data_IF_943857527236
#
_entry.id   IF_943857527236
#
_cell.length_a   1.000
_cell.length_b   1.000
_cell.length_c   1.000
_cell.angle_alpha   90.00
_cell.angle_beta   90.00
_cell.angle_gamma   90.00
#
_symmetry.space_group_name_H-M   'P 1'
#
loop_
_entity.id
_entity.type
_entity.pdbx_description
1 polymer ?
#
# COMPACT_ATOMS: atom_id res chain seq x y z
N UNK A 1 15.68 -9.73 -3.99
CA UNK A 1 13.66 -9.31 -4.04
C UNK A 1 13.17 -10.38 -3.33
N UNK A 2 12.36 -9.73 -2.70
CA UNK A 2 11.06 -10.23 -2.35
C UNK A 2 9.92 -10.65 -2.57
N UNK A 3 9.43 -11.88 -2.53
CA UNK A 3 8.60 -12.34 -3.40
C UNK A 3 7.24 -12.36 -2.92
N UNK A 4 6.53 -11.67 -2.94
CA UNK A 4 4.98 -11.55 -2.44
C UNK A 4 4.15 -11.13 -3.39
N UNK A 5 2.31 -11.77 -3.36
CA UNK A 5 1.57 -11.14 -3.98
C UNK A 5 0.74 -10.36 -3.29
N UNK A 6 0.09 -9.29 -3.57
CA UNK A 6 -0.64 -7.93 -3.25
C UNK A 6 -1.98 -8.55 -3.16
N UNK A 7 -2.57 -7.97 -2.06
CA UNK A 7 -4.25 -8.71 -1.93
C UNK A 7 -4.77 -6.82 -2.30
N UNK A 8 -5.12 -6.84 -3.85
CA UNK A 8 -5.39 -5.57 -4.08
C UNK A 8 -7.19 -5.29 -4.51
N UNK A 9 -8.06 -4.33 -4.55
CA UNK A 9 -9.25 -3.61 -5.09
C UNK A 9 -9.44 -2.47 -6.13
N UNK A 10 -9.59 -3.27 -7.60
CA UNK A 10 -9.49 -1.84 -8.24
C UNK A 10 -10.33 -1.24 -8.60
N UNK A 11 -10.34 0.57 -8.29
CA UNK A 11 -11.51 1.15 -8.47
C UNK A 11 -11.68 1.05 -9.65
N UNK A 12 -13.01 1.78 -10.32
CA UNK A 12 -13.45 2.20 -11.49
C UNK A 12 -12.67 2.63 -12.36
N UNK A 13 -11.69 3.31 -12.03
CA UNK A 13 -11.00 4.25 -13.05
C UNK A 13 -9.70 2.66 -13.19
N UNK A 14 -9.02 2.99 -14.43
CA UNK A 14 -8.17 1.99 -15.50
C UNK A 14 -6.76 1.98 -14.25
N UNK A 15 -6.28 3.10 -13.95
CA UNK A 15 -4.85 3.74 -13.15
C UNK A 15 -4.85 3.36 -11.83
N UNK A 16 -6.14 2.98 -11.40
CA UNK A 16 -6.25 3.43 -9.60
C UNK A 16 -6.50 1.84 -9.28
N UNK A 17 -5.44 1.83 -7.72
CA UNK A 17 -5.70 0.30 -7.42
C UNK A 17 -5.42 0.85 -5.88
N UNK A 18 -6.49 -0.11 -5.16
CA UNK A 18 -6.45 -0.33 -3.46
C UNK A 18 -5.62 -1.74 -2.89
N UNK A 19 -4.71 -1.56 -2.27
CA UNK A 19 -4.09 -2.53 -1.89
C UNK A 19 -4.39 -2.19 -0.13
N UNK A 20 -4.97 -3.83 0.30
CA UNK A 20 -5.02 -4.19 1.45
C UNK A 20 -4.32 -5.40 2.38
N UNK A 21 -3.81 -5.73 1.85
CA UNK A 21 -2.32 -6.24 2.32
C UNK A 21 -1.57 -7.16 1.48
N UNK A 22 -0.54 -8.29 1.82
CA UNK A 22 0.19 -8.59 1.28
C UNK A 22 0.05 -10.33 1.46
N UNK A 23 0.87 -10.89 0.75
CA UNK A 23 1.16 -12.64 1.35
C UNK A 23 2.71 -13.14 0.66
N UNK A 24 3.25 -12.69 1.66
CA UNK A 24 4.86 -13.51 1.68
C UNK A 24 5.14 -14.82 1.03
N UNK A 25 6.09 -14.96 0.68
CA UNK A 25 6.25 -16.01 -0.51
C UNK A 25 6.24 -17.46 1.08
N UNK A 26 6.30 -17.32 2.55
CA UNK A 26 6.18 -17.80 3.20
C UNK A 26 5.01 -18.18 4.11
N UNK A 27 4.05 -17.58 3.31
CA UNK A 27 3.01 -17.60 3.68
C UNK A 27 2.42 -16.66 4.67
N UNK A 28 3.32 -15.73 4.98
CA UNK A 28 3.05 -14.61 5.85
C UNK A 28 1.56 -13.71 5.46
N UNK A 29 1.20 -13.22 5.98
CA UNK A 29 0.02 -12.25 6.14
C UNK A 29 0.09 -11.10 6.74
N UNK A 30 0.31 -10.11 6.10
CA UNK A 30 0.44 -8.64 6.23
C UNK A 30 -0.81 -8.00 5.85
N UNK A 31 -1.74 -7.02 6.61
CA UNK A 31 -2.48 -6.24 6.67
C UNK A 31 -2.38 -5.13 6.67
N UNK A 32 -3.11 -3.84 6.58
CA UNK A 32 -2.55 -3.01 6.29
C UNK A 32 -3.26 -1.99 7.67
N UNK A 33 -4.75 -2.56 7.39
CA UNK A 33 -5.26 -2.47 8.99
C UNK A 33 -4.98 -2.48 9.90
N UNK A 34 -4.51 -4.17 10.50
CA UNK A 34 -3.82 -4.58 11.41
C UNK A 34 -2.67 -4.38 11.71
N UNK A 35 -1.62 -3.73 10.89
CA UNK A 35 -0.24 -3.82 10.67
C UNK A 35 0.44 -2.39 10.24
N UNK A 36 -0.06 -1.23 10.17
CA UNK A 36 0.60 -0.14 9.80
C UNK A 36 0.72 0.29 11.12
N UNK A 37 0.17 0.57 11.79
CA UNK A 37 0.20 1.40 13.24
C UNK A 37 0.63 0.20 14.60
N UNK A 38 1.51 -1.01 14.32
CA UNK A 38 2.06 -2.41 15.07
C UNK A 38 2.97 -1.88 16.07
N UNK A 39 3.83 -1.14 14.75
CA UNK A 39 5.54 -1.27 15.80
C UNK A 39 6.18 -2.42 14.88
N UNK A 40 5.46 -3.60 14.51
CA UNK A 40 6.74 -4.48 13.73
C UNK A 40 7.44 -4.38 12.80
N UNK A 41 8.07 -5.75 12.26
CA UNK A 41 8.61 -5.80 11.10
C UNK A 41 7.75 -5.61 10.30
N UNK A 42 6.00 -5.87 10.22
CA UNK A 42 5.24 -5.79 9.20
C UNK A 42 5.12 -4.46 9.10
N UNK A 43 4.57 -3.58 10.03
CA UNK A 43 4.73 -1.88 9.74
C UNK A 43 5.53 -1.34 9.07
N UNK A 44 7.19 -1.68 9.48
CA UNK A 44 8.38 -1.21 7.92
C UNK A 44 7.97 -1.76 7.19
N UNK A 45 7.72 -2.86 6.64
CA UNK A 45 7.49 -3.83 5.12
C UNK A 45 6.51 -2.53 4.14
N UNK A 46 5.38 -2.69 5.25
CA UNK A 46 4.17 -1.74 4.29
C UNK A 46 4.47 -0.49 4.33
N UNK A 47 5.14 0.46 5.42
CA UNK A 47 5.72 2.18 4.91
C UNK A 47 7.28 2.50 3.87
N UNK A 48 8.14 1.23 3.76
CA UNK A 48 8.80 0.79 3.06
C UNK A 48 8.37 0.90 1.89
N UNK A 49 7.26 0.06 1.61
CA UNK A 49 6.72 -0.40 0.18
C UNK A 49 5.65 1.07 -0.11
N UNK A 50 5.08 1.76 0.85
CA UNK A 50 4.23 2.52 0.45
C UNK A 50 4.82 3.49 -0.14
N UNK A 51 6.22 4.04 0.61
CA UNK A 51 6.97 5.00 -0.03
C UNK A 51 7.90 4.17 -1.90
N UNK A 52 7.96 3.23 -1.58
CA UNK A 52 8.50 2.92 -2.98
C UNK A 52 7.86 2.96 -4.02
N UNK A 53 6.42 2.57 -3.53
CA UNK A 53 5.61 3.35 -4.84
C UNK A 53 5.51 4.24 -5.41
N UNK A 54 5.57 5.79 -4.68
CA UNK A 54 5.92 6.66 -5.45
C UNK A 54 7.32 6.88 -6.54
N UNK A 55 7.84 6.14 -6.48
CA UNK A 55 8.72 5.92 -7.61
C UNK A 55 7.96 5.35 -9.11
N UNK A 56 6.86 4.29 -8.76
CA UNK A 56 6.10 3.96 -9.67
C UNK A 56 4.51 4.15 -10.29
N UNK A 57 4.24 5.24 -9.19
CA UNK A 57 2.89 6.16 -9.58
C UNK A 57 3.19 7.08 -8.84
N UNK A 58 2.04 7.93 -9.87
CA UNK A 58 2.29 9.70 -9.54
C UNK A 58 1.77 9.86 -8.21
N UNK A 59 0.33 8.82 -7.31
CA UNK A 59 0.01 9.07 -6.85
C UNK A 59 -0.08 7.69 -5.43
N UNK A 60 0.81 7.93 -4.49
CA UNK A 60 0.63 7.26 -3.41
C UNK A 60 0.27 7.11 -2.06
N UNK A 61 -0.66 7.05 -1.32
CA UNK A 61 -1.70 7.27 -0.16
C UNK A 61 -1.92 6.55 0.75
N UNK A 62 -1.46 6.53 1.55
CA UNK A 62 -1.14 5.29 2.98
C UNK A 62 -2.42 6.30 4.36
N UNK A 63 -2.30 5.03 5.28
CA UNK A 63 -2.86 5.32 6.64
C UNK A 63 -2.83 7.19 6.62
N UNK A 64 -1.48 7.14 6.96
CA UNK A 64 -0.51 8.43 7.70
C UNK A 64 -1.01 9.51 6.61
N UNK A 65 -1.54 9.28 5.51
CA UNK A 65 -1.73 10.76 4.71
C UNK A 65 -3.00 11.15 4.62
N UNK A 66 -3.87 9.98 4.77
CA UNK A 66 -5.43 10.29 5.10
C UNK A 66 -6.15 9.75 5.79
N UNK A 67 -6.93 9.83 6.42
CA UNK A 67 -7.27 9.25 7.22
C UNK A 67 -8.44 8.00 6.63
N UNK A 68 -9.52 8.39 5.93
CA UNK A 68 -9.65 7.57 4.89
C UNK A 68 -9.19 6.49 4.18
N UNK A 69 -8.20 6.49 4.17
CA UNK A 69 -7.46 5.28 4.01
C UNK A 69 -6.49 4.43 4.75
N UNK A 70 -7.27 4.22 5.84
CA UNK A 70 -6.45 3.59 7.32
C UNK A 70 -5.98 2.01 6.99
N UNK A 71 -7.18 1.67 6.24
CA UNK A 71 -7.29 0.89 5.89
C UNK A 71 -5.82 -0.30 5.01
N UNK A 72 -6.22 0.95 3.92
CA UNK A 72 -5.53 0.42 2.57
C UNK A 72 -4.20 1.29 1.96
N UNK A 73 -3.79 1.12 1.26
CA UNK A 73 -2.61 1.85 0.11
C UNK A 73 -3.54 2.32 -1.31
N UNK A 74 -3.32 3.41 -1.54
CA UNK A 74 -4.08 3.75 -3.06
C UNK A 74 -2.95 4.17 -3.51
N UNK A 75 -3.29 3.71 -4.82
CA UNK A 75 -2.05 3.93 -5.73
C UNK A 75 -3.02 4.31 -7.00
N UNK A 76 -2.26 5.45 -7.79
CA UNK A 76 -2.76 5.89 -8.67
C UNK A 76 -1.96 6.84 -10.33
N UNK A 77 -1.88 6.67 -11.51
CA UNK A 77 -1.14 7.68 -12.56
C UNK A 77 -1.81 9.19 -12.42
N UNK A 78 -2.81 9.52 -11.54
CA UNK A 78 -3.10 10.67 -11.64
C UNK A 78 -2.57 12.13 -12.73
N UNK A 79 -3.06 12.67 -12.73
CA UNK A 79 -2.37 13.93 -13.94
C UNK A 79 -1.35 14.76 -12.49
N UNK A 80 -1.60 14.44 -11.58
CA UNK A 80 -0.23 15.38 -10.44
C UNK A 80 0.36 14.30 -9.48
N UNK A 81 1.29 14.40 -9.15
CA UNK A 81 2.76 13.90 -8.38
C UNK A 81 1.67 14.17 -6.66
N UNK A 82 2.00 12.97 -5.60
CA UNK A 82 1.52 13.12 -4.44
C UNK A 82 2.29 11.87 -3.50
N UNK A 83 2.52 11.93 -2.77
CA UNK A 83 3.33 10.80 -2.15
C UNK A 83 2.87 10.78 -0.58
N UNK A 84 2.12 10.18 0.02
CA UNK A 84 1.56 10.77 1.38
C UNK A 84 1.06 9.29 2.46
#
# INVERSE_FOLDING_TARGET
MRQYSAIVSQHGFANAIDVTGFTLADGTNINVANDWNSGSAKAEFLKEIAYDACEAFRVSVSPDGDANHWNHLHWDMGPYWSCR
#
